data_IF_842782984376
#
_entry.id   IF_842782984376
#
_cell.length_a   1.000
_cell.length_b   1.000
_cell.length_c   1.000
_cell.angle_alpha   90.00
_cell.angle_beta   90.00
_cell.angle_gamma   90.00
#
_symmetry.space_group_name_H-M   'P 1'
#
loop_
_entity.id
_entity.type
_entity.pdbx_description
1 polymer ?
#
# COMPACT_ATOMS: atom_id res chain seq x y z
N UNK A 1 -0.56 -39.27 37.46
CA UNK A 1 0.97 -38.91 36.93
C UNK A 1 1.18 -37.34 37.02
N UNK A 2 2.65 -37.26 37.95
CA UNK A 2 2.96 -35.42 38.13
C UNK A 2 4.13 -35.33 37.21
N UNK A 3 3.92 -34.26 36.20
CA UNK A 3 4.89 -33.55 35.58
C UNK A 3 5.33 -32.30 36.09
N UNK A 4 6.82 -32.99 36.45
CA UNK A 4 7.73 -31.97 37.13
C UNK A 4 8.24 -30.50 36.34
N UNK A 5 8.32 -29.53 37.10
CA UNK A 5 8.25 -28.33 36.85
C UNK A 5 9.73 -28.15 37.14
N UNK A 6 10.51 -27.99 36.03
CA UNK A 6 11.79 -27.13 35.96
C UNK A 6 12.28 -25.92 35.92
N UNK A 7 12.65 -25.16 37.18
CA UNK A 7 12.90 -23.63 36.95
C UNK A 7 14.25 -23.61 36.70
N UNK A 8 14.30 -22.61 35.23
CA UNK A 8 15.43 -22.35 34.87
C UNK A 8 16.14 -21.13 35.11
N UNK A 9 17.15 -20.78 35.94
CA UNK A 9 17.66 -19.70 36.67
C UNK A 9 18.72 -20.18 36.48
N UNK A 10 19.92 -19.09 35.82
CA UNK A 10 20.82 -18.61 35.81
C UNK A 10 21.35 -17.93 34.71
N UNK A 11 21.93 -16.78 34.68
CA UNK A 11 22.07 -15.64 33.54
C UNK A 11 22.50 -14.64 33.87
N UNK A 12 23.11 -14.21 35.11
CA UNK A 12 23.60 -12.69 35.53
C UNK A 12 24.85 -12.14 34.74
N UNK A 13 24.82 -11.47 34.43
CA UNK A 13 26.18 -10.83 34.37
C UNK A 13 26.29 -9.52 33.04
N UNK A 14 26.40 -8.30 33.63
CA UNK A 14 27.07 -7.22 33.39
C UNK A 14 27.82 -7.01 32.32
N UNK A 15 27.47 -5.80 31.16
CA UNK A 15 28.00 -5.07 30.75
C UNK A 15 27.92 -3.57 30.66
N UNK A 16 28.36 -3.07 32.02
CA UNK A 16 28.57 -1.65 32.44
C UNK A 16 29.61 -0.85 31.60
N UNK A 17 29.64 0.28 31.23
CA UNK A 17 30.52 1.25 29.97
C UNK A 17 30.06 1.44 28.68
N UNK A 18 29.99 3.03 28.84
CA UNK A 18 30.15 3.44 27.27
C UNK A 18 29.61 4.61 27.37
N UNK A 19 29.87 5.41 28.21
CA UNK A 19 29.78 6.95 28.19
C UNK A 19 30.83 7.60 27.95
N UNK A 20 30.80 8.22 26.60
CA UNK A 20 31.81 9.34 25.95
C UNK A 20 30.87 9.90 24.78
N UNK A 21 30.38 11.04 25.67
CA UNK A 21 31.03 12.66 25.16
C UNK A 21 31.94 12.64 23.81
N UNK A 22 31.24 13.76 23.43
CA UNK A 22 32.22 14.79 22.49
C UNK A 22 32.11 13.93 21.08
N UNK A 23 31.45 14.26 20.01
CA UNK A 23 31.92 16.07 19.62
C UNK A 23 30.92 15.93 18.35
N UNK A 24 29.79 16.78 18.32
CA UNK A 24 30.06 18.74 18.19
C UNK A 24 31.01 18.24 16.95
N UNK A 25 30.41 18.63 15.94
CA UNK A 25 30.37 19.20 14.32
C UNK A 25 29.23 19.22 13.65
N UNK A 26 28.59 20.45 13.67
CA UNK A 26 27.58 21.24 12.99
C UNK A 26 28.35 22.05 12.21
N UNK A 27 27.45 21.40 10.50
CA UNK A 27 28.29 22.30 9.09
C UNK A 27 27.27 22.98 8.91
N UNK A 28 28.47 24.25 8.90
CA UNK A 28 27.46 25.84 8.84
C UNK A 28 26.65 25.81 7.89
N UNK A 29 25.60 26.74 8.05
CA UNK A 29 24.71 27.57 6.93
C UNK A 29 25.47 28.12 5.72
N UNK A 30 25.31 27.32 4.66
CA UNK A 30 25.45 28.06 3.44
C UNK A 30 24.33 28.83 2.75
N UNK A 31 24.14 29.77 2.90
CA UNK A 31 23.57 31.33 1.90
C UNK A 31 23.17 30.51 0.79
N UNK A 32 21.80 31.12 0.93
CA UNK A 32 20.88 31.65 -0.26
C UNK A 32 21.75 31.91 -1.75
N UNK A 33 21.60 30.67 -2.80
CA UNK A 33 21.69 31.39 -4.13
C UNK A 33 20.31 32.00 -4.60
N UNK A 34 19.98 33.00 -4.71
CA UNK A 34 18.51 33.74 -5.05
C UNK A 34 18.82 33.50 -6.67
N UNK A 35 18.65 32.39 -7.06
CA UNK A 35 18.52 32.22 -8.76
C UNK A 35 16.93 32.97 -8.99
N UNK A 36 17.74 33.79 -9.92
CA UNK A 36 16.11 34.57 -10.61
C UNK A 36 14.94 34.15 -10.96
N UNK A 37 14.03 35.03 -11.15
CA UNK A 37 12.81 34.49 -11.27
C UNK A 37 12.73 34.28 -13.21
N UNK A 38 12.51 33.98 -13.88
CA UNK A 38 12.25 34.37 -14.74
C UNK A 38 11.05 34.98 -15.42
N UNK A 39 11.19 36.27 -16.12
CA UNK A 39 10.07 37.44 -16.27
C UNK A 39 8.98 36.67 -16.70
N UNK A 40 7.62 36.31 -16.88
CA UNK A 40 7.24 35.52 -17.52
C UNK A 40 7.22 36.11 -18.62
N UNK A 41 7.05 34.97 -19.36
CA UNK A 41 6.44 34.83 -20.84
C UNK A 41 4.86 34.92 -20.46
N UNK A 42 4.09 35.69 -21.28
CA UNK A 42 2.46 35.43 -21.65
C UNK A 42 2.17 34.19 -22.07
N UNK A 43 1.34 33.18 -21.03
CA UNK A 43 0.94 32.15 -21.64
C UNK A 43 -0.17 32.14 -22.29
N UNK A 44 0.11 32.55 -23.82
CA UNK A 44 -1.46 32.76 -24.23
C UNK A 44 -1.99 31.63 -24.04
N UNK A 45 -3.31 32.12 -23.84
CA UNK A 45 -4.37 31.27 -23.43
C UNK A 45 -4.84 30.65 -24.73
N UNK A 46 -4.42 29.54 -24.60
CA UNK A 46 -4.97 28.12 -25.47
C UNK A 46 -6.20 28.00 -25.13
N UNK A 47 -7.20 28.85 -25.31
CA UNK A 47 -8.87 28.80 -25.08
C UNK A 47 -9.63 27.85 -26.27
N UNK A 48 -8.81 27.52 -26.99
CA UNK A 48 -9.68 27.07 -28.42
C UNK A 48 -10.22 25.81 -28.48
N UNK A 49 -9.53 24.93 -27.33
CA UNK A 49 -9.93 23.55 -27.68
C UNK A 49 -10.68 22.76 -26.41
N UNK A 50 -11.38 23.32 -25.80
CA UNK A 50 -12.11 23.06 -24.52
C UNK A 50 -13.57 22.70 -24.99
N UNK A 51 -14.00 23.40 -25.97
CA UNK A 51 -15.34 22.21 -26.58
C UNK A 51 -15.22 21.34 -27.43
N UNK A 52 -14.23 21.29 -28.14
CA UNK A 52 -14.00 20.12 -28.83
C UNK A 52 -13.53 18.86 -27.86
N UNK A 53 -12.70 19.12 -26.73
CA UNK A 53 -12.40 17.93 -25.58
C UNK A 53 -13.65 17.75 -25.05
N UNK A 54 -14.34 18.30 -24.66
CA UNK A 54 -15.80 18.34 -24.21
C UNK A 54 -16.62 17.35 -24.72
N UNK A 55 -16.59 17.57 -26.64
CA UNK A 55 -17.55 16.55 -27.08
C UNK A 55 -17.10 15.57 -27.08
N UNK A 56 -15.79 15.57 -27.37
CA UNK A 56 -14.89 14.43 -27.25
C UNK A 56 -15.38 13.49 -25.56
N UNK A 57 -15.13 13.84 -24.86
CA UNK A 57 -15.31 13.24 -23.93
C UNK A 57 -17.37 12.77 -23.49
N UNK A 58 -18.13 13.44 -23.92
CA UNK A 58 -19.30 13.03 -24.34
C UNK A 58 -19.86 12.47 -25.05
N UNK A 59 -18.88 12.64 -26.11
CA UNK A 59 -19.14 10.62 -26.94
C UNK A 59 -18.52 10.03 -26.56
N UNK A 60 -17.27 9.43 -25.75
CA UNK A 60 -16.77 8.43 -24.71
C UNK A 60 -17.75 8.19 -23.88
N UNK A 61 -18.43 9.00 -23.05
CA UNK A 61 -19.62 8.82 -22.02
C UNK A 61 -20.57 7.95 -22.42
N UNK A 62 -21.16 8.28 -23.74
CA UNK A 62 -22.29 7.79 -24.51
C UNK A 62 -21.77 6.47 -25.27
N UNK A 63 -20.21 6.67 -25.66
CA UNK A 63 -19.93 4.69 -26.02
C UNK A 63 -20.29 3.76 -24.73
N UNK A 64 -19.49 4.65 -23.82
CA UNK A 64 -19.59 3.37 -22.50
C UNK A 64 -20.99 3.11 -21.84
N UNK A 65 -21.87 3.70 -21.64
CA UNK A 65 -23.40 3.91 -21.18
C UNK A 65 -23.86 2.71 -22.57
N UNK A 66 -23.85 2.95 -23.93
CA UNK A 66 -24.63 1.89 -24.42
C UNK A 66 -23.90 0.98 -24.72
N UNK A 67 -22.53 0.88 -24.22
CA UNK A 67 -22.09 -1.12 -23.61
C UNK A 67 -22.45 -0.93 -22.62
N UNK A 68 -22.10 -0.57 -21.46
CA UNK A 68 -23.13 -0.91 -20.18
C UNK A 68 -24.55 -1.53 -19.83
N UNK A 69 -25.42 -0.27 -21.05
CA UNK A 69 -26.85 -1.06 -21.20
C UNK A 69 -26.66 -2.10 -22.09
N UNK A 70 -25.69 -2.09 -23.19
CA UNK A 70 -25.55 -3.85 -23.78
C UNK A 70 -25.36 -4.82 -23.16
N UNK A 71 -24.52 -4.86 -22.13
CA UNK A 71 -24.14 -5.95 -21.13
C UNK A 71 -25.45 -6.35 -20.34
N UNK A 72 -26.23 -4.95 -19.51
CA UNK A 72 -27.00 -5.48 -19.03
C UNK A 72 -28.36 -6.02 -19.42
N UNK A 73 -28.40 -5.93 -20.94
CA UNK A 73 -29.43 -6.11 -21.77
C UNK A 73 -29.02 -7.83 -22.17
N UNK A 74 -27.29 -7.77 -21.78
CA UNK A 74 -27.03 -9.41 -22.53
C UNK A 74 -26.64 -10.37 -21.36
N UNK A 75 -26.74 -9.66 -19.82
CA UNK A 75 -27.23 -10.52 -18.60
C UNK A 75 -28.23 -9.83 -18.04
N UNK A 76 -29.34 -10.14 -17.81
CA UNK A 76 -30.01 -10.05 -16.72
C UNK A 76 -29.69 -10.45 -15.53
N UNK A 77 -28.54 -10.46 -14.84
CA UNK A 77 -27.96 -11.20 -13.72
C UNK A 77 -28.84 -11.30 -12.60
N UNK A 78 -30.39 -10.73 -12.81
CA UNK A 78 -31.12 -11.18 -11.70
C UNK A 78 -31.65 -12.41 -12.01
N UNK A 79 -32.13 -12.57 -13.10
CA UNK A 79 -32.93 -13.55 -14.10
C UNK A 79 -31.58 -15.29 -13.78
N UNK A 80 -30.34 -14.99 -13.99
CA UNK A 80 -29.15 -16.10 -13.78
C UNK A 80 -29.13 -16.18 -12.40
N UNK A 81 -29.00 -15.07 -11.74
CA UNK A 81 -29.02 -15.43 -9.66
C UNK A 81 -29.97 -16.18 -9.28
N UNK A 82 -31.55 -15.92 -10.14
CA UNK A 82 -32.46 -16.17 -9.19
C UNK A 82 -32.39 -18.10 -9.31
N UNK A 83 -31.60 -18.93 -10.14
CA UNK A 83 -31.27 -20.39 -10.44
C UNK A 83 -30.08 -20.83 -9.78
N UNK A 84 -29.14 -20.04 -9.38
CA UNK A 84 -28.24 -20.58 -8.45
C UNK A 84 -28.42 -20.78 -6.95
N UNK A 85 -28.35 -22.21 -6.61
CA UNK A 85 -28.39 -22.73 -5.79
C UNK A 85 -27.81 -21.43 -4.30
N UNK A 86 -28.18 -21.25 -3.61
CA UNK A 86 -27.35 -20.61 -2.70
C UNK A 86 -26.26 -21.57 -2.15
N UNK A 87 -25.54 -22.65 -2.44
CA UNK A 87 -25.02 -23.73 -2.00
C UNK A 87 -23.87 -23.65 -2.75
N UNK A 88 -23.90 -23.41 -4.12
CA UNK A 88 -22.72 -22.86 -5.13
C UNK A 88 -22.09 -21.57 -4.80
N UNK A 89 -22.91 -20.24 -4.32
CA UNK A 89 -22.39 -19.28 -3.92
C UNK A 89 -21.32 -19.45 -2.76
N UNK A 90 -21.36 -20.42 -1.78
CA UNK A 90 -21.07 -20.28 -0.52
C UNK A 90 -19.62 -21.19 -1.04
N UNK A 91 -20.01 -22.46 -2.10
CA UNK A 91 -18.91 -22.97 -2.28
C UNK A 91 -17.68 -22.00 -3.47
N UNK A 92 -18.35 -21.00 -4.06
CA UNK A 92 -17.55 -20.44 -4.78
C UNK A 92 -16.71 -18.77 -3.63
N UNK A 93 -17.51 -18.76 -2.70
CA UNK A 93 -16.61 -18.03 -1.80
C UNK A 93 -15.59 -18.39 -0.83
N UNK A 94 -15.94 -19.60 -0.42
CA UNK A 94 -15.05 -20.86 -0.29
C UNK A 94 -13.19 -21.05 -0.82
N UNK A 95 -14.09 -21.03 -2.03
CA UNK A 95 -12.88 -21.25 -3.13
C UNK A 95 -12.22 -19.97 -3.83
N UNK A 96 -12.91 -18.92 -3.59
CA UNK A 96 -12.32 -17.69 -3.71
C UNK A 96 -11.00 -17.58 -2.24
N UNK A 97 -11.75 -17.01 -0.80
CA UNK A 97 -11.05 -17.15 -0.20
C UNK A 97 -9.90 -18.27 -0.08
N UNK A 98 -10.07 -18.90 -0.10
CA UNK A 98 -8.72 -20.53 -0.46
C UNK A 98 -7.78 -20.08 -1.29
N UNK A 99 -8.22 -19.35 -2.54
CA UNK A 99 -7.19 -18.77 -3.79
C UNK A 99 -6.39 -17.65 -3.08
N UNK A 100 -7.12 -17.08 -2.65
CA UNK A 100 -6.62 -15.40 -1.72
C UNK A 100 -5.94 -15.93 -0.90
N UNK A 101 -5.82 -17.12 0.30
CA UNK A 101 -4.99 -17.23 1.42
C UNK A 101 -3.98 -18.04 0.70
N UNK A 102 -4.10 -18.75 -0.30
CA UNK A 102 -2.89 -19.63 -1.06
C UNK A 102 -2.34 -18.38 -1.54
N UNK A 103 -2.52 -17.13 -2.36
CA UNK A 103 -1.93 -15.88 -2.89
C UNK A 103 -0.90 -15.08 -1.83
N UNK A 104 -1.60 -15.02 -0.79
CA UNK A 104 -1.27 -13.53 0.30
C UNK A 104 0.10 -14.93 0.85
N UNK A 105 0.01 -16.32 1.02
CA UNK A 105 1.37 -17.24 1.33
C UNK A 105 2.46 -16.83 0.64
N UNK A 106 1.77 -17.45 -0.87
CA UNK A 106 2.87 -16.76 -1.83
C UNK A 106 3.27 -16.19 -2.13
N UNK A 107 2.90 -14.67 -0.95
CA UNK A 107 3.63 -12.97 -1.37
C UNK A 107 4.36 -13.11 -0.19
N UNK A 108 3.99 -13.63 1.04
CA UNK A 108 4.66 -13.38 2.14
C UNK A 108 6.17 -14.47 2.39
N UNK A 109 6.12 -15.92 1.41
CA UNK A 109 7.15 -16.63 0.96
C UNK A 109 8.38 -15.96 0.07
N UNK A 110 7.39 -14.97 -0.69
CA UNK A 110 8.24 -14.51 -1.94
C UNK A 110 9.27 -12.83 -1.07
N UNK A 111 8.22 -12.48 -0.37
CA UNK A 111 8.43 -10.86 0.18
C UNK A 111 10.25 -11.63 1.46
N UNK A 112 9.97 -12.80 1.87
CA UNK A 112 11.05 -13.25 2.94
C UNK A 112 12.45 -13.30 2.35
N UNK A 113 12.24 -13.58 0.78
CA UNK A 113 13.26 -14.36 0.03
C UNK A 113 13.96 -12.90 -0.84
N UNK A 114 13.07 -11.85 -0.76
CA UNK A 114 13.73 -10.72 -1.35
C UNK A 114 14.76 -10.03 -0.45
N UNK A 115 15.78 -9.64 -1.17
CA UNK A 115 16.87 -8.94 -0.97
C UNK A 115 16.39 -7.22 -0.36
N UNK A 116 17.05 -6.95 0.32
CA UNK A 116 16.59 -5.20 0.79
C UNK A 116 17.53 -4.35 -0.17
N UNK A 117 16.72 -3.63 -1.23
CA UNK A 117 18.15 -2.53 -2.29
C UNK A 117 17.90 -1.12 -1.10
N UNK A 118 18.89 -0.76 -0.82
CA UNK A 118 18.89 0.23 -0.02
C UNK A 118 18.63 1.84 -0.46
N UNK A 119 18.16 1.57 -1.48
CA UNK A 119 18.20 3.05 -2.33
C UNK A 119 16.60 2.93 -2.47
N UNK A 120 15.70 2.07 -2.99
CA UNK A 120 14.79 1.63 -3.44
C UNK A 120 13.44 1.97 -1.93
N UNK A 121 14.27 0.56 -0.92
CA UNK A 121 13.70 0.70 0.81
C UNK A 121 13.53 2.01 1.53
N UNK A 122 14.64 3.08 1.18
CA UNK A 122 14.61 3.92 1.78
C UNK A 122 13.35 5.33 1.21
N UNK A 123 13.86 4.87 0.33
CA UNK A 123 12.55 5.91 -0.59
C UNK A 123 10.84 5.58 -0.65
N UNK A 124 11.06 4.16 -0.65
CA UNK A 124 9.85 3.71 -0.62
C UNK A 124 8.83 3.85 1.30
N UNK A 125 9.93 3.73 1.83
CA UNK A 125 9.82 3.53 3.50
C UNK A 125 9.41 5.19 3.51
N UNK A 126 10.22 6.36 3.60
CA UNK A 126 9.47 7.57 3.84
C UNK A 126 8.36 8.06 3.08
N UNK A 127 8.18 7.42 1.61
CA UNK A 127 6.75 8.07 0.98
C UNK A 127 5.76 7.20 1.93
N UNK A 128 5.54 6.26 2.55
CA UNK A 128 5.27 5.77 3.27
C UNK A 128 4.50 5.98 4.56
N UNK A 129 5.80 6.86 5.14
CA UNK A 129 5.49 7.14 6.61
C UNK A 129 4.75 8.63 6.22
N UNK A 130 5.13 9.03 4.56
CA UNK A 130 4.47 10.50 4.69
C UNK A 130 2.94 10.15 4.62
N UNK A 131 2.32 9.10 3.84
CA UNK A 131 1.42 8.92 3.65
C UNK A 131 0.56 8.74 4.82
N UNK A 132 1.09 8.03 5.69
CA UNK A 132 0.80 7.58 6.97
C UNK A 132 0.39 8.33 8.14
N UNK A 133 1.64 9.56 8.36
CA UNK A 133 1.60 10.87 8.79
C UNK A 133 -0.18 11.74 8.19
N UNK A 134 0.23 11.58 6.75
CA UNK A 134 -0.99 12.14 6.91
C UNK A 134 -2.38 11.78 6.51
N UNK A 135 -2.61 10.50 6.88
CA UNK A 135 -4.19 9.76 7.20
C UNK A 135 -4.46 9.72 8.35
N UNK A 136 -5.42 10.35 9.50
CA UNK A 136 -5.24 10.53 10.75
C UNK A 136 -5.45 8.68 10.99
N UNK A 137 -6.55 8.19 10.27
CA UNK A 137 -7.26 6.74 10.86
C UNK A 137 -5.29 5.83 10.85
N UNK A 138 -4.12 5.79 9.47
CA UNK A 138 -3.12 5.44 9.69
C UNK A 138 -2.13 5.65 10.92
N UNK A 139 -2.10 7.36 11.31
CA UNK A 139 -0.74 7.64 12.11
C UNK A 139 -0.87 6.72 13.59
N UNK A 140 -2.08 6.51 14.06
CA UNK A 140 -1.65 5.72 15.22
C UNK A 140 -2.38 4.04 15.01
N UNK A 141 -2.51 3.71 14.14
CA UNK A 141 -2.59 2.13 14.18
C UNK A 141 -1.18 1.07 13.53
N UNK A 142 -0.63 2.17 12.52
CA UNK A 142 0.55 1.62 11.60
C UNK A 142 1.43 1.14 12.48
N UNK A 143 2.32 0.39 12.78
CA UNK A 143 2.97 -0.61 13.77
C UNK A 143 4.46 -0.45 13.31
N UNK A 144 4.60 -1.44 12.50
CA UNK A 144 5.77 -1.35 11.47
C UNK A 144 5.77 -1.06 10.12
N UNK A 145 6.79 -1.05 9.49
CA UNK A 145 6.84 -0.66 7.88
C UNK A 145 8.23 -1.56 7.82
N UNK A 146 8.04 -2.16 6.93
CA UNK A 146 9.35 -3.21 6.10
C UNK A 146 9.66 -2.83 5.03
N UNK A 147 10.45 -2.57 4.36
CA UNK A 147 10.67 -2.31 2.64
C UNK A 147 11.97 -3.48 2.02
N UNK A 148 11.92 -3.72 1.03
CA UNK A 148 12.71 -4.50 0.55
C UNK A 148 13.51 -4.33 -0.51
N UNK A 149 13.48 -5.10 -2.13
CA UNK A 149 13.62 -4.44 -3.14
C UNK A 149 12.49 -4.20 -3.88
N UNK A 150 11.18 -4.27 -3.91
CA UNK A 150 10.35 -4.23 -4.51
C UNK A 150 8.96 -4.37 -4.00
N UNK A 151 8.93 -5.06 -2.95
CA UNK A 151 7.58 -5.16 -1.76
C UNK A 151 7.74 -4.05 -0.40
N UNK A 152 6.94 -3.71 -0.04
CA UNK A 152 6.65 -3.05 1.21
C UNK A 152 5.63 -3.56 2.02
N UNK A 153 5.68 -4.22 3.05
CA UNK A 153 5.14 -5.20 4.38
C UNK A 153 4.65 -4.00 5.11
N UNK A 154 3.51 -3.34 5.65
CA UNK A 154 2.73 -2.78 6.89
C UNK A 154 1.73 -3.77 7.49
N UNK A 155 2.09 -3.53 8.85
CA UNK A 155 1.36 -4.11 10.16
C UNK A 155 0.55 -2.79 10.64
N UNK A 156 -0.76 -3.09 10.43
CA UNK A 156 -1.80 -2.07 11.17
C UNK A 156 -2.40 -2.56 12.27
N UNK A 157 -2.44 -2.35 13.28
CA UNK A 157 -3.70 -2.17 14.47
C UNK A 157 -4.95 -1.99 14.21
N UNK A 158 -5.91 -3.01 14.10
CA UNK A 158 -7.01 -2.85 13.97
C UNK A 158 -7.89 -3.07 15.58
N UNK A 159 -8.89 -1.69 15.47
CA UNK A 159 -9.27 -1.38 16.69
C UNK A 159 -10.53 -1.73 16.77
N UNK A 160 -10.92 -2.33 15.81
CA UNK A 160 -12.06 -2.50 15.54
C UNK A 160 -13.74 -1.93 15.01
N UNK A 161 -13.00 -0.39 14.95
CA UNK A 161 -14.12 0.41 14.59
C UNK A 161 -14.14 0.81 13.31
N UNK A 162 -13.61 -0.17 12.54
CA UNK A 162 -13.48 -0.24 10.91
C UNK A 162 -13.39 1.26 10.67
N UNK A 163 -12.78 2.20 10.86
CA UNK A 163 -11.72 3.70 10.59
C UNK A 163 -10.85 2.97 9.74
N UNK A 164 -10.17 2.41 9.57
CA UNK A 164 -8.60 2.21 8.70
C UNK A 164 -9.38 0.81 7.56
N UNK A 165 -10.76 0.51 7.45
CA UNK A 165 -10.93 -0.39 6.74
C UNK A 165 -11.61 0.94 5.71
N UNK A 166 -12.73 1.75 5.93
CA UNK A 166 -13.18 2.95 5.39
C UNK A 166 -12.06 3.71 5.04
N UNK A 167 -10.57 4.30 5.61
CA UNK A 167 -9.76 5.27 4.87
C UNK A 167 -8.79 4.10 3.77
N UNK A 168 -8.88 3.30 3.79
CA UNK A 168 -7.42 2.13 3.40
C UNK A 168 -7.82 2.97 1.71
N UNK A 169 -9.08 2.71 0.87
CA UNK A 169 -8.95 2.97 -0.58
C UNK A 169 -8.39 4.38 -0.75
N UNK A 170 -8.63 5.75 -0.02
CA UNK A 170 -8.32 7.29 -0.10
C UNK A 170 -6.95 7.14 0.11
N UNK A 171 -6.23 6.24 1.01
CA UNK A 171 -4.70 5.85 1.13
C UNK A 171 -4.06 5.37 0.58
N UNK A 172 -4.34 4.76 0.09
CA UNK A 172 -3.90 3.87 -1.60
C UNK A 172 -3.82 4.56 -2.67
N UNK A 173 -4.86 5.46 -2.63
CA UNK A 173 -4.47 6.60 -3.84
C UNK A 173 -3.70 7.50 -4.14
N UNK A 174 -3.17 7.82 -2.59
CA UNK A 174 -1.83 8.49 -2.77
C UNK A 174 -0.62 7.51 -3.25
N UNK A 175 -0.43 6.39 -2.95
CA UNK A 175 0.81 5.68 -3.31
C UNK A 175 0.89 5.13 -4.53
N UNK A 176 -0.20 5.23 -5.40
CA UNK A 176 -0.57 4.85 -6.69
C UNK A 176 1.04 4.95 -7.65
N UNK A 177 1.68 5.95 -7.42
CA UNK A 177 2.60 6.50 -8.39
C UNK A 177 3.94 5.38 -7.78
N UNK A 178 4.27 5.56 -6.59
CA UNK A 178 5.00 4.58 -6.28
C UNK A 178 5.21 2.96 -5.80
N UNK A 179 3.73 2.69 -5.48
CA UNK A 179 3.22 1.45 -5.24
C UNK A 179 2.01 0.52 -5.71
N UNK A 180 1.80 0.81 -6.88
CA UNK A 180 0.38 0.44 -7.41
C UNK A 180 -0.67 -0.82 -7.01
N UNK A 181 -0.06 -1.70 -6.64
CA UNK A 181 -0.69 -2.99 -6.04
C UNK A 181 -0.72 -3.41 -4.45
N UNK A 182 -1.85 -3.20 -4.22
CA UNK A 182 -2.09 -3.23 -2.63
C UNK A 182 -2.86 -4.94 -2.53
N UNK A 183 -2.16 -5.65 -1.38
CA UNK A 183 -3.04 -6.28 -1.24
C UNK A 183 -3.12 -7.17 0.39
N UNK A 184 -4.22 -7.04 0.93
CA UNK A 184 -4.19 -7.26 2.59
C UNK A 184 -4.94 -8.42 2.87
N UNK A 185 -4.66 -8.69 3.92
CA UNK A 185 -5.00 -10.20 4.56
C UNK A 185 -5.19 -9.44 6.40
N UNK A 186 -5.93 -10.01 7.46
CA UNK A 186 -6.45 -9.73 8.72
C UNK A 186 -5.72 -10.89 9.14
N UNK A 187 -5.21 -10.47 10.19
CA UNK A 187 -4.29 -11.93 11.02
C UNK A 187 -4.34 -11.46 12.53
N UNK A 188 -4.45 -12.86 13.70
CA UNK A 188 -4.57 -12.73 14.46
C UNK A 188 -2.81 -13.17 15.48
N UNK A 189 -2.96 -11.87 15.64
CA UNK A 189 -1.14 -11.67 16.61
C UNK A 189 -1.46 -12.96 17.51
N UNK A 190 -0.25 -12.67 18.16
CA UNK A 190 -0.02 -13.66 19.75
C UNK A 190 -0.91 -13.75 20.91
N UNK A 191 -0.91 -12.38 20.68
CA UNK A 191 -2.27 -11.55 21.86
C UNK A 191 -3.56 -11.48 21.92
N UNK A 192 -4.11 -12.22 20.76
CA UNK A 192 -5.47 -12.40 20.46
C UNK A 192 -5.85 -11.16 19.64
N UNK A 193 -5.03 -10.08 19.31
CA UNK A 193 -5.65 -8.76 18.73
C UNK A 193 -5.73 -9.18 16.97
N UNK A 194 -6.28 -8.25 16.67
CA UNK A 194 -6.45 -8.31 15.20
C UNK A 194 -5.93 -7.18 14.15
N UNK A 195 -4.96 -7.78 13.25
CA UNK A 195 -4.26 -7.25 12.73
C UNK A 195 -4.19 -7.39 11.29
N UNK A 196 -4.25 -5.99 10.67
CA UNK A 196 -4.23 -6.49 8.90
C UNK A 196 -2.78 -6.05 8.25
N UNK A 197 -2.17 -7.08 7.46
CA UNK A 197 -1.25 -6.93 7.22
C UNK A 197 -0.97 -6.37 5.64
N UNK A 198 -0.72 -5.58 5.67
CA UNK A 198 -0.56 -4.82 4.20
C UNK A 198 0.68 -4.96 3.32
N UNK A 199 0.34 -5.91 1.81
CA UNK A 199 2.04 -5.84 1.00
C UNK A 199 1.38 -4.47 0.09
N UNK A 200 2.58 -3.64 -0.29
CA UNK A 200 2.49 -3.03 -1.38
C UNK A 200 3.43 -3.17 -1.97
N UNK A 201 3.44 -3.77 -3.43
CA UNK A 201 4.33 -4.26 -4.44
C UNK A 201 4.74 -3.02 -5.48
N UNK A 202 6.13 -2.62 -5.74
CA UNK A 202 6.04 -1.65 -6.55
C UNK A 202 5.94 -2.12 -8.34
N UNK A 203 6.44 -0.71 -9.13
CA UNK A 203 6.31 -0.79 -10.55
C UNK A 203 7.36 -2.29 -10.53
N UNK A 204 6.90 -3.08 -11.85
CA UNK A 204 7.93 -3.90 -12.25
C UNK A 204 9.02 -2.82 -12.54
N UNK A 205 10.48 -3.87 -11.77
CA UNK A 205 11.15 -3.30 -12.84
C UNK A 205 11.58 -3.17 -14.46
N UNK A 206 10.88 -4.10 -15.02
CA UNK A 206 11.02 -4.69 -16.26
C UNK A 206 10.42 -3.59 -17.18
N UNK A 207 8.86 -2.99 -16.00
CA UNK A 207 8.02 -2.03 -17.21
C UNK A 207 8.74 -0.73 -17.00
N UNK A 208 9.74 -0.51 -16.08
CA UNK A 208 10.25 0.81 -16.07
C UNK A 208 10.93 0.91 -17.86
N UNK A 209 10.09 2.18 -18.37
CA UNK A 209 11.22 2.10 -20.11
C UNK A 209 12.61 3.22 -19.91
N UNK A 210 13.83 2.25 -20.37
CA UNK A 210 15.11 2.13 -20.22
C UNK A 210 14.70 3.89 -20.74
N UNK A 211 16.36 4.58 -19.86
CA UNK A 211 16.58 5.66 -20.08
C UNK A 211 16.85 6.12 -21.37
N UNK A 212 16.27 6.94 -22.30
CA UNK A 212 16.13 7.23 -23.61
C UNK A 212 18.06 8.48 -23.42
N UNK A 213 18.54 7.48 -24.02
CA UNK A 213 20.53 8.34 -24.12
C UNK A 213 20.74 9.48 -24.85
#
# INVERSE_FOLDING_TARGET
>A
MKTSYLPWIGGAALVLSGLALVHLLAPPSATTRREAAPIGEPIAESGGNTDADLQRMQAQVAALQSQVSAMNRRGDPAAQRAGMPMADIRLQVAADEQRHDAYVAGLQASFRLEKVDPRWSTNATSRLWDAINQADAMRGAARNVECRASTCRIEIADDGSGRINKSLPLWSQQLVDVLPRMVGQTVVNQNGQTETVLYLMGPDPASSPAPKS
#
